data_IF_759955608547
#
_entry.id   IF_759955608547
#
_cell.length_a   1.000
_cell.length_b   1.000
_cell.length_c   1.000
_cell.angle_alpha   90.00
_cell.angle_beta   90.00
_cell.angle_gamma   90.00
#
_symmetry.space_group_name_H-M   'P 1'
#
loop_
_entity.id
_entity.type
_entity.pdbx_description
1 polymer ?
#
# COMPACT_ATOMS: atom_id res chain seq x y z
N UNK A 1 -8.97 -29.84 -17.55
CA UNK A 1 -8.61 -28.99 -16.51
C UNK A 1 -7.41 -28.20 -16.19
N UNK A 2 -6.29 -29.19 -16.34
CA UNK A 2 -5.01 -28.86 -16.21
C UNK A 2 -4.25 -28.72 -16.94
N UNK A 3 -4.45 -28.27 -18.31
CA UNK A 3 -3.95 -28.35 -19.59
C UNK A 3 -3.15 -27.16 -19.57
N UNK A 4 -3.71 -26.43 -18.90
CA UNK A 4 -3.65 -24.39 -19.46
C UNK A 4 -2.74 -24.03 -18.34
N UNK A 5 -2.22 -24.92 -17.09
CA UNK A 5 -1.27 -24.53 -16.08
C UNK A 5 0.02 -23.44 -16.38
N UNK A 6 -0.11 -23.69 -17.67
CA UNK A 6 1.62 -22.80 -18.22
C UNK A 6 1.01 -21.21 -18.92
N UNK A 7 -0.20 -21.66 -18.50
CA UNK A 7 -1.06 -19.59 -19.01
C UNK A 7 -1.21 -19.32 -17.63
N UNK A 8 -1.17 -19.72 -16.18
CA UNK A 8 -1.40 -19.26 -15.38
C UNK A 8 -0.26 -18.55 -14.70
N UNK A 9 1.03 -19.14 -14.60
CA UNK A 9 2.44 -18.30 -14.82
C UNK A 9 3.06 -17.15 -14.72
N UNK A 10 2.05 -16.53 -15.99
CA UNK A 10 2.19 -15.28 -16.33
C UNK A 10 1.28 -14.10 -15.01
N UNK A 11 0.72 -14.76 -15.12
CA UNK A 11 -0.44 -13.74 -14.06
C UNK A 11 -0.44 -14.35 -12.50
N UNK A 12 0.56 -15.03 -11.83
CA UNK A 12 0.83 -15.61 -10.44
C UNK A 12 1.72 -14.20 -9.98
N UNK A 13 2.57 -13.71 -11.03
CA UNK A 13 3.44 -12.54 -11.02
C UNK A 13 2.84 -11.50 -10.31
N UNK A 14 1.64 -10.92 -10.90
CA UNK A 14 0.58 -9.81 -10.38
C UNK A 14 -0.21 -9.96 -9.49
N UNK A 15 -1.07 -11.28 -9.28
CA UNK A 15 -1.76 -11.97 -8.33
C UNK A 15 -1.01 -12.25 -7.03
N UNK A 16 -0.07 -12.35 -6.69
CA UNK A 16 0.75 -12.75 -5.23
C UNK A 16 0.93 -11.49 -4.78
N UNK A 17 1.28 -10.41 -5.45
CA UNK A 17 1.58 -9.05 -4.77
C UNK A 17 -0.33 -8.48 -4.25
N UNK A 18 -0.82 -8.52 -5.55
CA UNK A 18 -2.10 -8.15 -5.09
C UNK A 18 -2.80 -8.78 -4.10
N UNK A 19 -2.47 -9.89 -3.44
CA UNK A 19 -3.26 -10.85 -2.71
C UNK A 19 -2.48 -10.16 -0.97
N UNK A 20 -1.57 -10.27 -1.30
CA UNK A 20 -0.76 -9.77 0.04
C UNK A 20 -1.43 -8.35 0.29
N UNK A 21 -1.46 -7.59 -0.97
CA UNK A 21 -1.91 -6.35 -0.38
C UNK A 21 -3.11 -6.07 -0.29
N UNK A 22 -4.11 -7.11 -0.29
CA UNK A 22 -5.64 -7.29 -0.11
C UNK A 22 -5.71 -7.58 1.11
N UNK A 23 -4.71 -9.00 1.93
CA UNK A 23 -4.57 -9.13 2.95
C UNK A 23 -4.54 -8.04 4.41
N UNK A 24 -3.19 -7.20 3.43
CA UNK A 24 -3.18 -6.01 4.68
C UNK A 24 -4.08 -5.19 4.80
N UNK A 25 -5.29 -4.63 3.59
CA UNK A 25 -6.05 -4.06 4.05
C UNK A 25 -7.49 -4.71 4.48
N UNK A 26 -7.41 -5.57 4.25
CA UNK A 26 -8.28 -6.59 5.26
C UNK A 26 -7.98 -5.79 7.40
N UNK A 27 -6.33 -6.31 7.03
CA UNK A 27 -6.10 -5.50 8.76
C UNK A 27 -6.55 -4.63 8.96
N UNK A 28 -5.91 -2.98 7.89
CA UNK A 28 -6.56 -2.18 8.04
C UNK A 28 -7.83 -1.80 8.69
N UNK A 29 -8.83 -2.72 7.94
CA UNK A 29 -10.02 -2.31 7.86
C UNK A 29 -10.56 -2.75 9.64
N UNK A 30 -9.79 -3.90 10.08
CA UNK A 30 -10.19 -4.42 11.42
C UNK A 30 -9.45 -3.36 12.32
N UNK A 31 -8.41 -2.95 12.07
CA UNK A 31 -7.95 -2.11 12.86
C UNK A 31 -8.65 -0.58 13.10
N UNK A 32 -8.98 -0.60 12.35
CA UNK A 32 -10.31 1.04 11.41
C UNK A 32 -11.63 0.53 12.36
N UNK A 33 -11.96 -0.52 12.48
CA UNK A 33 -13.43 -1.18 12.98
C UNK A 33 -12.93 -0.95 14.35
N UNK A 34 -11.61 -1.13 15.17
CA UNK A 34 -11.33 -1.46 16.36
C UNK A 34 -11.20 0.11 17.05
N UNK A 35 -11.28 0.96 16.31
CA UNK A 35 -11.01 2.18 16.63
C UNK A 35 -12.16 3.20 16.84
N UNK A 36 -12.87 2.77 16.19
CA UNK A 36 -14.59 2.53 16.00
C UNK A 36 -15.12 2.05 17.41
N UNK A 37 -14.68 1.58 18.09
CA UNK A 37 -15.35 0.66 19.27
C UNK A 37 -15.71 -0.69 18.96
N UNK A 38 -15.80 -1.23 17.86
CA UNK A 38 -16.13 -2.85 17.83
C UNK A 38 -14.20 -3.54 17.42
N UNK A 39 -14.62 -5.03 18.56
CA UNK A 39 -13.57 -5.23 18.20
C UNK A 39 -13.46 -6.87 17.20
N UNK A 40 -13.06 -6.88 16.50
CA UNK A 40 -13.12 -7.81 15.44
C UNK A 40 -11.94 -9.10 15.44
N UNK A 41 -11.86 -10.08 15.72
CA UNK A 41 -11.10 -11.31 15.02
C UNK A 41 -10.30 -11.26 14.25
N UNK A 42 -9.26 -10.58 13.93
CA UNK A 42 -8.32 -10.40 12.54
C UNK A 42 -8.17 -11.65 11.59
N UNK A 43 -7.82 -12.90 12.62
CA UNK A 43 -7.73 -14.12 12.17
C UNK A 43 -8.78 -14.28 11.08
N UNK A 44 -10.41 -14.35 11.85
CA UNK A 44 -11.49 -14.72 11.09
C UNK A 44 -11.87 -13.60 10.10
N UNK A 45 -11.50 -12.35 10.07
CA UNK A 45 -12.31 -11.54 9.17
C UNK A 45 -11.24 -11.73 7.81
N UNK A 46 -9.77 -12.08 8.26
CA UNK A 46 -8.88 -12.32 6.91
C UNK A 46 -9.42 -14.11 6.10
N UNK A 47 -9.85 -14.93 6.64
CA UNK A 47 -10.36 -16.19 6.38
C UNK A 47 -11.72 -15.95 5.76
N UNK A 48 -12.80 -15.29 6.65
CA UNK A 48 -13.81 -14.48 5.72
C UNK A 48 -13.40 -14.13 4.15
N UNK A 49 -12.54 -13.13 4.70
CA UNK A 49 -12.33 -12.44 2.86
C UNK A 49 -11.43 -13.55 2.20
N UNK A 50 -11.19 -14.12 2.37
CA UNK A 50 -10.42 -15.38 1.37
C UNK A 50 -11.14 -15.86 0.57
N UNK A 51 -12.37 -16.60 1.78
CA UNK A 51 -13.61 -17.52 1.06
C UNK A 51 -14.54 -16.36 0.05
N UNK A 52 -14.69 -15.33 0.46
CA UNK A 52 -15.59 -14.07 -0.14
C UNK A 52 -14.65 -14.11 -1.59
N UNK A 53 -12.97 -13.92 -1.78
CA UNK A 53 -12.38 -14.09 -3.24
C UNK A 53 -12.85 -15.57 -3.57
N UNK A 54 -12.39 -16.62 -2.86
CA UNK A 54 -12.65 -17.79 -3.81
C UNK A 54 -14.60 -18.28 -4.38
N UNK A 55 -15.09 -17.64 -3.63
CA UNK A 55 -16.48 -17.97 -4.25
C UNK A 55 -16.66 -17.01 -5.36
N UNK A 56 -16.32 -15.59 -5.29
CA UNK A 56 -16.22 -14.77 -6.14
C UNK A 56 -15.41 -15.05 -7.74
N UNK A 57 -14.42 -15.74 -7.59
CA UNK A 57 -13.55 -16.33 -8.67
C UNK A 57 -14.42 -17.61 -9.15
N UNK A 58 -15.01 -18.48 -8.25
CA UNK A 58 -16.08 -19.21 -8.87
C UNK A 58 -16.58 -18.93 -9.70
N UNK A 59 -17.74 -17.76 -10.06
CA UNK A 59 -18.20 -16.75 -10.41
C UNK A 59 -17.65 -15.83 -11.50
N UNK A 60 -16.31 -16.16 -11.55
CA UNK A 60 -15.86 -15.31 -12.54
C UNK A 60 -14.89 -13.68 -12.23
N UNK A 61 -15.13 -13.09 -10.86
CA UNK A 61 -14.56 -12.24 -10.38
C UNK A 61 -12.90 -12.22 -10.80
N UNK A 62 -12.32 -11.26 -11.31
CA UNK A 62 -10.75 -10.69 -11.34
C UNK A 62 -10.10 -10.50 -10.60
N UNK A 63 -10.91 -9.60 -9.45
CA UNK A 63 -10.92 -8.72 -8.42
C UNK A 63 -10.74 -9.83 -7.21
N UNK A 64 -10.10 -9.73 -5.78
CA UNK A 64 -9.97 -10.00 -5.03
C UNK A 64 -11.10 -9.64 -3.73
N UNK A 65 -11.32 -10.06 -3.37
CA UNK A 65 -12.65 -9.36 -2.41
C UNK A 65 -11.47 -8.59 -1.60
N UNK A 66 -11.94 -7.64 -0.44
CA UNK A 66 -11.42 -6.51 0.36
C UNK A 66 -12.68 -6.23 1.69
N UNK A 67 -12.33 -7.09 3.08
CA UNK A 67 -12.93 -5.84 3.79
C UNK A 67 -13.55 -4.57 3.45
N UNK A 68 -14.95 -4.43 4.09
CA UNK A 68 -15.33 -3.00 3.38
C UNK A 68 -14.52 -2.08 3.65
N UNK A 69 -13.97 -0.98 2.99
CA UNK A 69 -13.28 0.05 4.11
C UNK A 69 -14.10 1.38 4.14
N UNK A 70 -14.79 1.80 5.56
CA UNK A 70 -15.39 2.83 5.98
C UNK A 70 -16.20 2.52 6.89
N UNK A 71 -16.14 1.27 7.56
CA UNK A 71 -17.02 0.81 8.78
C UNK A 71 -17.12 1.80 10.01
N UNK A 72 -16.22 2.87 10.66
CA UNK A 72 -16.35 4.10 11.28
C UNK A 72 -17.46 5.51 10.46
N UNK A 73 -17.08 5.41 9.29
CA UNK A 73 -18.40 6.11 8.77
C UNK A 73 -20.13 5.87 8.67
N UNK A 74 -20.16 4.12 8.51
CA UNK A 74 -20.93 3.46 8.79
C UNK A 74 -22.04 3.40 10.12
N UNK A 75 -21.02 3.17 11.10
CA UNK A 75 -21.14 3.52 12.39
C UNK A 75 -21.58 4.52 13.11
N UNK A 76 -20.42 5.71 12.49
CA UNK A 76 -21.27 7.09 12.76
C UNK A 76 -22.81 7.66 12.42
N UNK A 77 -22.93 6.99 11.00
CA UNK A 77 -24.67 7.11 11.12
C UNK A 77 -25.39 6.17 11.21
N UNK A 78 -25.04 5.33 12.41
CA UNK A 78 -26.00 4.35 12.93
C UNK A 78 -26.40 2.98 12.65
N UNK A 79 -25.71 2.69 11.58
CA UNK A 79 -25.78 1.77 10.62
C UNK A 79 -25.40 0.33 11.48
N UNK A 80 -26.10 -0.84 11.29
CA UNK A 80 -25.97 -2.18 11.57
C UNK A 80 -25.35 -3.06 11.21
N UNK A 81 -25.52 -4.41 11.51
CA UNK A 81 -25.14 -5.73 11.14
C UNK A 81 -26.49 -5.81 9.89
N UNK A 82 -27.52 -5.48 9.95
CA UNK A 82 -28.34 -5.88 9.41
C UNK A 82 -28.40 -4.61 7.93
N UNK A 83 -27.96 -3.56 8.31
CA UNK A 83 -27.47 -2.93 7.04
C UNK A 83 -26.74 -3.56 5.93
N UNK A 84 -25.66 -3.70 6.53
CA UNK A 84 -25.07 -4.92 5.14
C UNK A 84 -25.31 -6.19 4.88
N UNK A 85 -25.90 -6.54 5.28
CA UNK A 85 -26.94 -7.48 4.75
C UNK A 85 -28.32 -7.10 4.26
N UNK A 86 -28.69 -6.04 4.15
CA UNK A 86 -29.68 -5.73 3.42
C UNK A 86 -28.96 -4.87 1.83
N UNK A 87 -27.83 -4.46 2.07
CA UNK A 87 -26.92 -3.91 0.64
C UNK A 87 -26.91 -4.79 0.19
N UNK A 88 -26.31 -6.15 0.68
CA UNK A 88 -26.43 -7.54 0.11
C UNK A 88 -27.13 -8.13 -0.64
N UNK A 89 -28.60 -7.96 0.21
CA UNK A 89 -29.47 -8.50 -0.78
C UNK A 89 -30.36 -7.19 -1.79
N UNK A 90 -29.89 -6.24 -1.82
CA UNK A 90 -30.39 -5.30 -2.83
C UNK A 90 -29.45 -5.29 -4.13
N UNK A 91 -28.51 -5.52 -4.08
CA UNK A 91 -27.29 -6.03 -5.16
C UNK A 91 -27.48 -7.30 -5.50
N UNK A 92 -28.28 -8.21 -5.65
CA UNK A 92 -28.47 -9.30 -5.92
C UNK A 92 -29.19 -9.70 -6.99
N UNK A 93 -30.19 -9.07 -6.79
CA UNK A 93 -31.28 -8.36 -7.99
C UNK A 93 -30.76 -7.60 -9.18
N UNK A 94 -30.19 -6.29 -8.36
CA UNK A 94 -29.38 -5.24 -9.55
C UNK A 94 -28.32 -6.15 -10.42
N UNK A 95 -27.35 -6.70 -9.81
CA UNK A 95 -26.65 -7.68 -11.10
C UNK A 95 -27.05 -8.98 -11.73
N UNK A 96 -28.32 -9.79 -10.88
CA UNK A 96 -29.00 -11.00 -11.74
C UNK A 96 -29.77 -10.52 -12.77
N UNK A 97 -30.25 -8.93 -12.37
CA UNK A 97 -31.29 -8.88 -13.54
C UNK A 97 -30.20 -7.98 -14.77
N UNK A 98 -29.04 -7.73 -14.63
CA UNK A 98 -28.39 -6.90 -15.58
C UNK A 98 -28.16 -4.93 -15.09
N UNK A 99 -29.04 -4.94 -14.23
CA UNK A 99 -29.77 -3.78 -14.18
C UNK A 99 -28.36 -2.76 -14.21
N UNK A 100 -27.37 -2.93 -13.18
CA UNK A 100 -26.20 -2.83 -13.06
C UNK A 100 -25.27 -2.30 -14.50
N UNK A 101 -25.49 -2.55 -15.59
CA UNK A 101 -24.76 -2.34 -16.81
C UNK A 101 -25.63 -1.55 -17.45
N UNK A 102 -27.05 -1.45 -17.42
CA UNK A 102 -28.23 0.19 -17.73
C UNK A 102 -27.74 0.98 -16.69
N UNK A 103 -27.59 0.92 -15.52
CA UNK A 103 -27.18 2.65 -14.86
C UNK A 103 -25.70 2.70 -15.09
N UNK A 104 -24.91 1.81 -15.63
CA UNK A 104 -23.39 2.14 -15.54
C UNK A 104 -23.53 2.95 -17.48
N UNK A 105 -24.76 2.67 -18.22
CA UNK A 105 -25.37 3.19 -19.09
C UNK A 105 -25.19 4.50 -19.04
N UNK A 106 -26.40 4.73 -18.63
CA UNK A 106 -26.85 6.21 -17.85
C UNK A 106 -25.70 6.93 -17.15
N UNK A 107 -24.38 6.60 -16.34
CA UNK A 107 -24.01 7.38 -15.41
C UNK A 107 -22.55 7.61 -16.85
N UNK A 108 -22.43 8.92 -17.32
CA UNK A 108 -20.95 8.78 -17.22
C UNK A 108 -19.57 8.43 -16.79
N UNK A 109 -18.96 7.52 -17.24
CA UNK A 109 -17.83 7.32 -16.67
C UNK A 109 -17.09 8.21 -16.13
N UNK A 110 -16.45 9.26 -16.57
CA UNK A 110 -16.09 10.73 -16.34
C UNK A 110 -16.07 11.06 -15.26
N UNK A 111 -17.75 10.73 -14.35
CA UNK A 111 -18.28 11.47 -13.22
C UNK A 111 -17.56 10.50 -11.92
N UNK A 112 -17.01 9.30 -12.22
CA UNK A 112 -16.78 8.30 -10.92
C UNK A 112 -15.35 8.81 -10.74
N UNK A 113 -14.53 9.83 -11.72
CA UNK A 113 -13.11 9.83 -11.59
C UNK A 113 -13.20 10.88 -10.06
N UNK A 114 -14.11 12.05 -9.95
CA UNK A 114 -14.00 12.71 -9.08
C UNK A 114 -14.37 12.24 -7.55
N UNK A 115 -15.50 11.51 -7.61
CA UNK A 115 -15.92 10.52 -6.66
C UNK A 115 -14.39 9.71 -5.95
N UNK A 116 -13.58 9.06 -6.99
CA UNK A 116 -12.79 8.85 -5.89
C UNK A 116 -11.11 9.29 -5.88
N UNK A 117 -11.21 10.41 -6.23
CA UNK A 117 -10.24 11.57 -5.75
C UNK A 117 -10.60 11.82 -4.24
N UNK A 118 -12.12 12.08 -4.07
CA UNK A 118 -12.36 12.45 -2.88
C UNK A 118 -12.44 11.63 -2.05
N UNK A 119 -12.84 10.19 -2.37
CA UNK A 119 -12.69 9.71 -1.06
C UNK A 119 -10.89 8.89 -0.96
N UNK A 120 -10.31 9.17 -1.98
CA UNK A 120 -8.61 9.27 -1.69
C UNK A 120 -8.30 10.36 -0.87
N UNK A 121 -8.48 11.01 -1.06
CA UNK A 121 -8.45 12.65 0.13
C UNK A 121 -8.80 12.67 1.41
N UNK A 122 -10.18 12.03 1.41
CA UNK A 122 -10.98 11.10 2.71
C UNK A 122 -9.68 10.70 3.52
N UNK A 123 -9.23 9.87 3.08
CA UNK A 123 -8.48 8.49 3.45
C UNK A 123 -7.42 9.13 4.01
N UNK A 124 -7.02 10.06 2.72
CA UNK A 124 -5.02 10.14 3.57
C UNK A 124 -5.39 11.71 4.74
N UNK A 125 -6.43 12.28 4.71
CA UNK A 125 -6.90 13.39 5.49
C UNK A 125 -7.24 12.53 7.15
N UNK A 126 -8.18 11.17 7.05
CA UNK A 126 -8.40 10.84 8.30
C UNK A 126 -6.87 9.73 8.71
N UNK A 127 -5.84 9.31 7.82
CA UNK A 127 -4.88 8.66 8.24
C UNK A 127 -4.10 10.26 8.82
N UNK A 128 -4.01 10.80 8.26
CA UNK A 128 -3.29 12.52 8.98
C UNK A 128 -3.46 12.56 10.39
N UNK A 129 -5.43 12.54 10.27
CA UNK A 129 -5.66 12.49 12.05
C UNK A 129 -5.65 11.37 12.80
N UNK A 130 -4.91 10.38 12.65
CA UNK A 130 -4.86 9.53 13.14
C UNK A 130 -3.01 9.36 13.48
N UNK A 131 -2.37 9.85 12.68
CA UNK A 131 -0.97 9.63 12.89
C UNK A 131 -0.36 11.16 13.16
N UNK A 132 0.84 10.80 14.19
CA UNK A 132 1.34 11.49 14.53
C UNK A 132 1.80 12.94 13.88
N UNK A 133 2.60 13.90 14.03
CA UNK A 133 2.66 14.55 13.41
C UNK A 133 4.21 14.73 12.63
N UNK A 134 5.00 13.99 13.88
CA UNK A 134 6.47 13.27 13.25
C UNK A 134 6.68 12.53 11.84
N UNK A 135 5.35 11.40 11.71
CA UNK A 135 5.36 10.98 10.84
C UNK A 135 4.94 10.74 9.17
N UNK A 136 4.46 12.38 9.53
CA UNK A 136 4.37 13.04 8.24
C UNK A 136 5.02 12.99 7.38
N UNK A 137 6.62 13.25 7.04
CA UNK A 137 7.06 13.12 6.26
C UNK A 137 7.37 12.05 5.55
N UNK A 138 7.23 10.59 6.27
CA UNK A 138 6.87 9.15 5.82
C UNK A 138 5.84 8.77 5.34
N UNK A 139 4.88 9.25 5.81
CA UNK A 139 3.23 8.93 5.05
C UNK A 139 3.76 9.85 3.58
N UNK A 140 4.04 10.90 3.27
CA UNK A 140 3.88 11.64 1.84
C UNK A 140 4.71 10.85 1.43
N UNK A 141 6.34 10.85 1.72
CA UNK A 141 6.90 10.07 1.05
C UNK A 141 6.53 8.35 0.58
N UNK A 142 5.53 7.76 1.48
CA UNK A 142 4.78 6.20 1.38
C UNK A 142 4.07 6.69 0.04
N UNK A 143 3.59 7.72 -0.35
CA UNK A 143 2.97 7.85 -1.25
C UNK A 143 3.50 8.06 -2.82
N UNK A 144 4.91 8.33 -3.14
CA UNK A 144 5.58 8.42 -4.18
C UNK A 144 5.60 7.49 -5.02
N UNK A 145 5.29 5.84 -4.50
CA UNK A 145 5.49 5.09 -5.45
C UNK A 145 4.56 5.09 -6.39
N UNK A 146 3.10 5.76 -5.87
CA UNK A 146 1.88 5.26 -6.25
C UNK A 146 1.64 6.34 -7.50
N UNK A 147 2.16 7.49 -7.17
CA UNK A 147 2.55 8.90 -7.90
C UNK A 147 3.04 8.58 -9.22
N UNK A 148 4.23 7.52 -9.02
CA UNK A 148 4.83 7.12 -9.37
C UNK A 148 4.50 6.25 -11.23
N UNK A 149 3.77 5.37 -10.46
CA UNK A 149 3.24 4.11 -11.84
C UNK A 149 1.71 4.96 -11.97
N UNK A 150 1.07 6.09 -11.59
CA UNK A 150 0.38 6.75 -12.22
C UNK A 150 0.83 7.41 -13.49
N UNK A 151 2.07 7.94 -13.12
CA UNK A 151 2.69 8.66 -14.19
C UNK A 151 3.09 8.17 -15.04
N UNK A 152 4.07 7.08 -14.89
CA UNK A 152 4.60 6.17 -15.87
C UNK A 152 3.15 5.33 -16.66
N UNK A 153 2.03 5.28 -16.25
CA UNK A 153 0.89 4.87 -16.83
C UNK A 153 0.34 5.69 -17.75
N UNK A 154 0.22 7.10 -17.04
CA UNK A 154 -0.05 8.58 -18.29
C UNK A 154 0.86 8.73 -19.44
N UNK A 155 1.91 8.62 -19.48
CA UNK A 155 3.40 8.61 -20.35
C UNK A 155 2.70 7.53 -21.13
N UNK A 156 2.92 6.14 -20.94
CA UNK A 156 2.73 4.84 -21.91
C UNK A 156 1.43 5.03 -22.51
N UNK A 157 0.30 5.11 -21.81
CA UNK A 157 -0.74 5.43 -22.59
C UNK A 157 -1.07 6.78 -23.73
N UNK A 158 -0.32 8.09 -23.66
CA UNK A 158 -0.83 8.92 -24.05
C UNK A 158 0.38 8.97 -25.32
N UNK A 159 1.61 8.00 -24.91
CA UNK A 159 2.52 7.28 -25.99
C UNK A 159 1.72 7.02 -27.20
N UNK A 160 0.99 5.54 -26.29
CA UNK A 160 0.24 4.56 -27.74
C UNK A 160 -0.53 5.23 -28.22
N UNK A 161 -1.18 6.27 -27.74
CA UNK A 161 -2.20 6.60 -28.53
C UNK A 161 -1.97 7.60 -29.74
N UNK A 162 -1.04 8.32 -29.33
CA UNK A 162 0.12 9.32 -30.34
C UNK A 162 0.75 8.39 -31.58
N UNK A 163 0.83 7.21 -31.46
CA UNK A 163 1.58 6.59 -32.07
C UNK A 163 0.32 5.90 -32.94
N UNK A 164 -0.49 5.17 -32.85
CA UNK A 164 -1.80 4.02 -33.45
C UNK A 164 -2.82 5.63 -34.32
N UNK A 165 -2.24 7.07 -34.10
CA UNK A 165 -2.74 7.67 -34.92
C UNK A 165 -1.97 8.23 -36.28
N UNK A 166 -0.86 7.46 -36.45
CA UNK A 166 0.68 7.63 -37.05
C UNK A 166 1.02 6.22 -37.85
N UNK A 167 -0.08 5.78 -38.98
CA UNK A 167 0.29 4.84 -39.98
C UNK A 167 0.62 4.90 -41.05
N UNK A 168 2.35 4.76 -41.23
CA UNK A 168 3.12 5.03 -42.43
C UNK A 168 3.07 3.37 -43.16
N UNK A 169 2.20 3.19 -43.91
CA UNK A 169 2.64 1.72 -44.72
C UNK A 169 3.61 1.48 -44.43
N UNK A 170 4.48 0.04 -44.08
CA UNK A 170 5.62 -0.58 -44.26
C UNK A 170 6.62 -0.78 -43.80
N UNK A 171 6.41 0.56 -42.44
CA UNK A 171 7.58 0.04 -41.52
C UNK A 171 6.69 -0.19 -40.08
N UNK A 172 7.35 -1.56 -39.59
CA UNK A 172 7.29 -2.34 -38.49
C UNK A 172 8.15 -1.42 -37.19
N UNK A 173 8.06 -0.73 -36.80
CA UNK A 173 8.60 0.31 -35.76
C UNK A 173 9.01 -0.38 -34.40
N UNK A 174 9.75 -1.67 -34.63
CA UNK A 174 10.73 -2.27 -33.50
C UNK A 174 10.33 -1.27 -32.55
N UNK A 175 9.65 -2.15 -31.52
CA UNK A 175 8.37 -1.17 -30.33
C UNK A 175 9.88 -0.86 -29.09
N UNK A 176 10.28 0.65 -29.03
CA UNK A 176 11.00 0.43 -27.91
C UNK A 176 11.11 2.09 -27.91
N UNK A 177 9.96 2.47 -27.88
CA UNK A 177 9.58 3.85 -27.40
C UNK A 177 10.29 4.56 -26.00
N UNK A 178 10.13 3.99 -25.29
CA UNK A 178 11.03 3.94 -24.11
C UNK A 178 13.03 4.16 -24.09
N UNK A 179 13.44 4.20 -25.38
CA UNK A 179 15.04 4.35 -25.79
C UNK A 179 14.97 5.33 -25.96
N UNK A 180 13.75 6.39 -26.39
CA UNK A 180 14.28 7.67 -26.84
C UNK A 180 13.79 8.83 -25.79
N UNK A 181 12.81 8.46 -24.60
CA UNK A 181 13.24 9.78 -23.81
C UNK A 181 14.83 9.94 -22.92
N UNK A 182 14.76 11.26 -23.95
CA UNK A 182 16.10 11.08 -23.45
C UNK A 182 16.26 12.63 -22.07
N UNK A 183 15.24 12.92 -21.84
CA UNK A 183 14.90 14.29 -21.16
C UNK A 183 14.86 14.01 -19.64
N UNK A 184 14.11 12.60 -18.87
CA UNK A 184 13.85 12.16 -18.16
C UNK A 184 14.41 10.67 -17.63
N UNK A 185 14.76 10.35 -16.51
CA UNK A 185 15.34 8.88 -15.82
C UNK A 185 13.84 8.36 -15.70
N UNK A 186 13.73 7.70 -17.09
CA UNK A 186 12.54 6.72 -17.14
C UNK A 186 12.83 5.35 -17.11
N UNK A 187 13.87 5.02 -16.73
CA UNK A 187 14.24 3.73 -16.28
C UNK A 187 13.99 3.43 -14.21
N UNK A 188 14.74 4.81 -13.95
CA UNK A 188 14.52 5.55 -12.56
C UNK A 188 12.88 5.16 -12.28
N UNK A 189 12.07 5.78 -12.79
CA UNK A 189 10.09 5.94 -12.69
C UNK A 189 9.94 4.11 -12.60
N UNK A 190 10.38 3.88 -14.05
CA UNK A 190 9.82 2.21 -14.27
C UNK A 190 10.19 1.53 -12.98
N UNK A 191 11.64 1.53 -12.69
CA UNK A 191 11.68 0.74 -11.28
C UNK A 191 10.87 1.09 -10.04
N UNK A 192 11.06 2.73 -9.62
CA UNK A 192 9.86 3.23 -8.46
C UNK A 192 8.92 2.78 -8.59
N UNK A 193 8.25 2.84 -9.84
CA UNK A 193 6.33 2.33 -9.39
C UNK A 193 6.63 0.89 -9.82
N UNK A 194 7.45 0.00 -10.24
CA UNK A 194 7.49 -1.17 -9.83
C UNK A 194 6.57 -1.88 -8.51
N UNK A 195 5.50 -2.59 -8.77
CA UNK A 195 5.19 -3.04 -6.77
C UNK A 195 4.76 -1.66 -6.07
N UNK A 196 4.00 -0.80 -6.66
CA UNK A 196 3.81 0.58 -6.24
C UNK A 196 3.39 0.23 -4.60
N UNK A 197 1.82 -0.81 -4.96
CA UNK A 197 1.35 -1.07 -3.53
C UNK A 197 2.21 -1.65 -2.64
N UNK A 198 2.98 -2.54 -2.75
CA UNK A 198 3.85 -3.31 -1.22
C UNK A 198 4.85 -2.00 -1.06
N UNK A 199 5.51 -1.46 -2.38
CA UNK A 199 7.05 -0.59 -1.84
C UNK A 199 6.13 0.44 -1.05
N UNK A 200 4.86 1.49 -1.34
CA UNK A 200 4.12 2.03 -0.33
C UNK A 200 4.51 1.82 1.31
N UNK A 201 4.28 0.41 1.47
CA UNK A 201 4.08 -0.30 2.46
C UNK A 201 5.33 -0.31 3.23
N UNK A 202 6.27 -0.96 2.16
CA UNK A 202 7.91 -1.02 2.92
C UNK A 202 8.76 0.37 2.96
N UNK A 203 8.65 0.92 1.94
CA UNK A 203 8.91 2.16 2.28
C UNK A 203 8.71 3.39 3.35
N UNK A 204 7.15 3.10 3.92
CA UNK A 204 6.21 3.90 4.87
C UNK A 204 6.84 3.23 6.17
N UNK A 205 7.02 1.86 6.06
CA UNK A 205 7.56 1.32 7.39
C UNK A 205 8.87 1.47 7.73
N UNK A 206 9.80 1.58 6.78
CA UNK A 206 11.14 1.99 6.74
C UNK A 206 11.14 3.13 7.68
N UNK A 207 10.98 3.88 6.98
CA UNK A 207 10.65 5.73 7.47
C UNK A 207 9.92 6.22 8.67
N UNK A 208 8.99 5.03 8.85
CA UNK A 208 8.84 5.48 9.87
C UNK A 208 9.71 5.00 11.18
N UNK A 209 10.03 3.51 11.00
CA UNK A 209 11.19 3.28 11.96
C UNK A 209 12.52 3.91 12.37
N UNK A 210 12.98 4.22 10.63
CA UNK A 210 13.95 5.45 10.91
C UNK A 210 13.64 6.37 12.13
N UNK A 211 12.69 7.46 11.63
CA UNK A 211 12.38 8.14 12.23
C UNK A 211 12.21 8.01 14.17
N UNK A 212 11.85 6.49 14.29
CA UNK A 212 11.08 6.51 15.85
C UNK A 212 12.59 6.19 16.25
N UNK A 213 13.77 5.87 15.17
CA UNK A 213 15.46 5.59 16.17
C UNK A 213 15.08 4.15 16.51
N UNK A 214 14.07 2.74 16.02
CA UNK A 214 14.05 2.03 16.44
C UNK A 214 14.44 0.89 14.88
N UNK A 215 16.05 1.46 14.96
CA UNK A 215 16.46 0.28 14.19
C UNK A 215 16.71 -0.38 13.55
N UNK A 216 17.05 -1.81 14.56
CA UNK A 216 16.33 -2.89 14.25
C UNK A 216 14.87 -3.83 14.08
N UNK A 217 14.16 -3.00 13.94
CA UNK A 217 12.89 -2.68 13.18
C UNK A 217 13.13 -2.08 11.80
N UNK A 218 13.78 -1.08 11.87
CA UNK A 218 13.58 -0.58 10.30
C UNK A 218 14.81 -1.59 9.48
N UNK A 219 15.85 -2.06 10.08
CA UNK A 219 16.79 -3.34 9.63
C UNK A 219 15.52 -4.32 9.09
N UNK A 220 15.12 -5.41 10.02
CA UNK A 220 14.06 -6.50 9.46
C UNK A 220 13.28 -5.75 8.25
N UNK A 221 12.54 -4.82 8.11
CA UNK A 221 11.64 -4.08 7.51
C UNK A 221 12.49 -3.99 5.88
N UNK A 222 13.93 -3.52 5.77
CA UNK A 222 14.76 -3.48 4.22
C UNK A 222 15.28 -4.51 3.88
N UNK A 223 15.42 -6.07 5.30
CA UNK A 223 15.75 -7.00 4.36
C UNK A 223 14.62 -7.43 4.36
N UNK A 224 13.36 -7.41 4.58
CA UNK A 224 12.26 -8.00 3.92
C UNK A 224 12.10 -7.43 2.87
N UNK A 225 12.37 -5.92 2.66
CA UNK A 225 12.55 -5.40 1.25
C UNK A 225 13.04 -5.82 0.11
N UNK A 226 14.33 -6.02 0.60
CA UNK A 226 15.29 -6.71 -0.03
C UNK A 226 15.07 -7.93 -0.69
N UNK A 227 14.12 -9.03 -0.13
CA UNK A 227 13.56 -9.91 -0.71
C UNK A 227 12.94 -10.02 -1.40
N UNK A 228 11.70 -9.38 -1.42
CA UNK A 228 10.79 -9.02 -2.03
C UNK A 228 11.38 -8.29 -3.44
N UNK A 229 12.42 -7.28 -3.35
CA UNK A 229 13.19 -6.88 -4.43
C UNK A 229 13.75 -8.11 -5.33
N UNK A 230 14.25 -9.03 -5.06
CA UNK A 230 15.35 -9.97 -5.50
C UNK A 230 14.40 -10.96 -5.99
N UNK A 231 12.67 -11.01 -6.03
CA UNK A 231 11.64 -11.66 -7.02
C UNK A 231 11.41 -10.61 -8.07
N UNK A 232 11.18 -9.48 -7.38
CA UNK A 232 10.83 -8.45 -8.54
C UNK A 232 9.73 -8.11 -8.01
N UNK A 233 8.77 -8.18 -6.75
CA UNK A 233 7.48 -7.72 -6.42
C UNK A 233 7.42 -6.55 -6.19
N UNK A 234 8.91 -5.87 -5.44
CA UNK A 234 8.90 -4.36 -5.40
C UNK A 234 10.03 -3.88 -6.20
N UNK A 235 10.02 -2.83 -7.13
CA UNK A 235 11.25 -1.99 -7.58
C UNK A 235 11.72 -2.80 -8.86
N UNK A 236 10.91 -3.49 -9.40
CA UNK A 236 10.80 -4.14 -10.82
C UNK A 236 10.01 -4.05 -11.43
N UNK A 237 9.88 -4.34 -13.38
CA UNK A 237 8.79 -4.39 -14.23
C UNK A 237 7.65 -5.59 -14.42
N UNK A 238 8.29 -6.54 -13.53
CA UNK A 238 8.05 -7.75 -13.41
C UNK A 238 8.60 -8.65 -12.83
N UNK A 239 7.76 -10.05 -11.82
CA UNK A 239 8.38 -10.57 -10.95
C UNK A 239 9.37 -11.82 -11.64
N UNK A 240 10.26 -12.54 -11.33
CA UNK A 240 11.30 -13.46 -11.37
C UNK A 240 12.54 -13.22 -10.67
N UNK A 241 13.15 -14.56 -10.57
CA UNK A 241 14.54 -14.65 -9.71
C UNK A 241 15.36 -13.56 -10.61
N UNK A 242 16.24 -12.97 -9.91
CA UNK A 242 16.86 -11.72 -10.66
C UNK A 242 16.71 -11.43 -12.01
N UNK A 243 15.59 -10.51 -12.04
CA UNK A 243 14.54 -10.27 -13.60
C UNK A 243 15.50 -9.77 -14.55
N UNK A 244 15.60 -10.59 -15.33
CA UNK A 244 16.89 -10.80 -16.38
C UNK A 244 18.25 -9.90 -15.98
N UNK A 245 19.34 -10.67 -17.19
CA UNK A 245 20.57 -9.97 -17.22
C UNK A 245 20.83 -8.11 -17.44
N UNK A 246 19.53 -7.58 -18.01
CA UNK A 246 19.52 -6.56 -18.20
C UNK A 246 18.69 -5.15 -17.57
N UNK A 247 18.41 -5.92 -16.66
CA UNK A 247 17.15 -5.07 -15.79
C UNK A 247 17.93 -4.86 -14.67
N UNK A 248 17.42 -3.43 -13.67
CA UNK A 248 18.04 -3.39 -12.84
C UNK A 248 17.46 -3.82 -11.10
N UNK A 249 16.34 -4.50 -11.33
CA UNK A 249 16.24 -5.23 -9.86
C UNK A 249 17.08 -5.65 -8.46
N UNK A 250 18.17 -6.80 -9.22
CA UNK A 250 19.01 -6.72 -8.59
C UNK A 250 19.87 -6.07 -7.29
N UNK A 251 20.02 -4.45 -8.32
CA UNK A 251 20.95 -3.25 -7.66
C UNK A 251 19.94 -3.00 -6.21
N UNK A 252 18.56 -3.10 -6.27
CA UNK A 252 17.50 -2.63 -5.55
C UNK A 252 17.75 -3.24 -4.35
N UNK A 253 18.07 -4.85 -4.47
CA UNK A 253 17.61 -5.63 -3.44
C UNK A 253 19.46 -5.61 -2.46
N UNK A 254 20.49 -5.30 -3.39
CA UNK A 254 22.03 -4.52 -2.48
C UNK A 254 21.37 -3.24 -2.09
N UNK A 255 20.88 -2.34 -2.57
CA UNK A 255 20.57 -1.14 -1.60
C UNK A 255 19.57 -1.54 -0.41
N UNK A 256 18.69 -2.39 -0.77
CA UNK A 256 18.17 -2.31 0.40
C UNK A 256 18.91 -3.52 1.54
N UNK A 257 19.78 -3.99 1.02
CA UNK A 257 20.98 -5.20 2.20
C UNK A 257 21.81 -4.11 2.43
N UNK A 258 22.44 -2.97 1.81
CA UNK A 258 23.19 -2.08 2.34
C UNK A 258 22.48 -1.41 3.43
N UNK A 259 21.51 -0.49 3.01
CA UNK A 259 20.57 -0.04 3.87
C UNK A 259 19.97 -0.23 5.77
N UNK A 260 19.75 -2.33 5.39
CA UNK A 260 19.76 -2.99 6.70
C UNK A 260 20.98 -2.83 7.27
N UNK A 261 22.54 -2.75 6.81
CA UNK A 261 23.71 -2.77 6.86
C UNK A 261 23.96 -1.98 8.04
N UNK A 262 23.42 0.03 7.53
CA UNK A 262 23.46 0.93 7.99
C UNK A 262 22.81 0.95 9.06
N UNK A 263 21.28 0.61 9.00
CA UNK A 263 20.52 0.36 10.46
C UNK A 263 20.98 -0.24 11.50
N UNK A 264 22.23 -1.76 11.27
CA UNK A 264 22.44 -2.48 12.32
C UNK A 264 23.37 -1.56 12.63
N UNK A 265 24.46 -0.97 12.02
CA UNK A 265 25.19 0.40 12.48
C UNK A 265 24.98 1.02 13.79
N UNK A 266 23.49 1.74 13.63
CA UNK A 266 23.15 2.62 13.88
C UNK A 266 22.62 2.21 15.28
N UNK A 267 22.22 1.21 15.38
CA UNK A 267 21.49 0.17 16.54
C UNK A 267 23.08 0.43 17.41
N UNK A 268 23.89 -0.25 16.57
CA UNK A 268 25.09 -0.50 17.57
C UNK A 268 25.80 0.96 18.05
N UNK A 269 25.73 2.13 17.39
CA UNK A 269 25.93 3.20 17.87
C UNK A 269 25.12 4.16 18.77
N UNK A 270 23.88 3.38 18.73
CA UNK A 270 22.88 3.85 19.60
C UNK A 270 23.16 3.25 21.04
N UNK A 271 23.84 1.83 21.13
CA UNK A 271 24.39 1.27 22.00
C UNK A 271 25.36 1.91 23.16
N UNK A 272 26.22 2.19 22.13
CA UNK A 272 27.39 3.30 22.09
C UNK A 272 27.32 4.53 22.87
N UNK A 273 26.08 4.87 23.03
CA UNK A 273 25.27 6.40 23.26
C UNK A 273 25.59 7.38 22.47
N UNK A 274 26.18 6.91 21.33
CA UNK A 274 26.03 7.89 20.34
C UNK A 274 25.21 8.35 19.47
N UNK A 275 24.09 8.12 19.44
CA UNK A 275 23.04 8.33 18.64
C UNK A 275 21.70 8.59 20.02
N UNK A 276 20.82 8.74 19.89
CA UNK A 276 19.52 9.49 21.31
C UNK A 276 18.85 8.16 21.37
N UNK A 277 18.37 7.36 22.29
CA UNK A 277 17.82 6.25 22.67
C UNK A 277 16.01 6.24 21.82
N UNK A 278 15.85 5.34 21.31
CA UNK A 278 14.46 5.17 20.61
C UNK A 278 13.09 5.77 21.16
N UNK A 279 12.21 6.62 20.42
CA UNK A 279 11.00 7.17 20.84
C UNK A 279 9.92 6.25 20.88
N UNK A 280 9.44 5.83 22.03
CA UNK A 280 8.02 5.39 22.42
C UNK A 280 6.96 6.04 22.10
N UNK A 281 6.07 5.76 21.50
CA UNK A 281 4.65 6.14 21.29
C UNK A 281 4.05 5.42 22.83
N UNK A 282 3.18 5.95 23.53
CA UNK A 282 1.86 5.41 24.42
C UNK A 282 1.75 4.23 24.06
N UNK A 283 0.97 4.16 22.81
CA UNK A 283 0.29 2.81 21.90
C UNK A 283 0.94 1.79 22.12
N UNK A 284 2.46 1.90 22.57
CA UNK A 284 3.66 0.73 22.45
C UNK A 284 4.39 0.49 23.29
N UNK A 285 3.46 1.30 24.52
CA UNK A 285 3.95 0.53 25.72
C UNK A 285 3.03 -0.08 26.55
N UNK A 286 3.66 -1.52 27.41
CA UNK A 286 3.39 -2.01 28.08
C UNK A 286 2.45 -0.91 29.25
N UNK A 287 1.67 -1.77 30.14
CA UNK A 287 0.90 -1.24 30.92
C UNK A 287 1.53 -0.34 32.00
N UNK A 288 2.80 -0.74 32.63
CA UNK A 288 3.71 -0.81 33.55
C UNK A 288 4.59 0.81 33.25
N UNK A 289 5.08 0.30 31.45
CA UNK A 289 5.53 1.52 30.64
C UNK A 289 4.88 2.82 30.40
N UNK A 290 3.55 2.88 29.50
CA UNK A 290 2.62 4.07 30.21
C UNK A 290 2.26 4.57 31.64
N UNK A 291 2.02 4.00 32.28
CA UNK A 291 2.37 4.41 33.60
C UNK A 291 3.49 5.41 34.23
N UNK A 292 4.39 4.74 33.60
CA UNK A 292 5.98 5.35 33.73
C UNK A 292 5.59 6.70 32.77
N UNK A 293 5.39 7.04 31.29
CA UNK A 293 5.75 7.95 30.40
C UNK A 293 4.34 8.63 30.41
N UNK A 294 3.38 8.55 31.69
CA UNK A 294 2.38 9.34 31.65
C UNK A 294 3.33 10.03 33.09
N UNK A 295 3.54 9.61 34.22
CA UNK A 295 4.16 10.54 34.83
C UNK A 295 5.27 11.46 34.92
N UNK A 296 5.91 10.88 34.15
CA UNK A 296 7.26 11.62 33.31
C UNK A 296 6.36 13.10 32.50
N UNK A 297 5.40 13.09 31.98
CA UNK A 297 4.82 14.00 30.78
C UNK A 297 4.26 14.77 31.51
N UNK A 298 3.57 14.41 33.10
CA UNK A 298 2.85 15.07 34.41
C UNK A 298 4.22 16.22 34.68
N UNK A 299 5.19 15.74 35.33
CA UNK A 299 6.15 16.12 35.18
C UNK A 299 7.09 16.98 34.65
N UNK A 300 7.11 17.01 33.24
CA UNK A 300 7.60 17.61 31.91
C UNK A 300 5.98 19.12 32.03
N UNK A 301 5.34 18.86 32.22
CA UNK A 301 4.15 20.20 32.24
C UNK A 301 3.76 20.58 33.80
N UNK A 302 4.27 20.41 34.96
CA UNK A 302 4.52 20.80 36.21
C UNK A 302 5.39 21.82 36.21
N UNK A 303 6.46 20.96 35.51
CA UNK A 303 8.16 21.97 35.32
C UNK A 303 8.07 23.02 34.21
N UNK A 304 7.08 22.55 33.62
CA UNK A 304 7.07 24.14 32.46
C UNK A 304 6.04 25.19 32.96
N UNK A 305 4.88 24.59 33.96
CA UNK A 305 3.99 25.80 34.43
C UNK A 305 5.07 26.52 35.71
N UNK A 306 6.24 25.94 36.54
CA UNK A 306 6.64 26.73 37.37
C UNK A 306 7.77 27.53 36.68
N UNK A 307 8.42 27.15 35.38
CA UNK A 307 9.43 27.93 34.38
C UNK A 307 8.36 29.34 33.70
N UNK A 308 7.33 29.25 33.61
CA UNK A 308 6.10 30.39 33.46
C UNK A 308 5.35 31.35 34.45
N UNK A 309 5.90 31.41 35.46
CA UNK A 309 5.13 32.10 36.81
C UNK A 309 6.46 32.87 37.24
#
# INVERSE_FOLDING_TARGET
>A
MFSHINEITPYLSTTIPTAISIAIGTIQCVESAKRAGDFYPTREAMFADGIGTLIASLFGSILGMTTFIGHPAFKKMGAKQAYSIANGIAFLPLCFFGINALLLSIIAIVSVNPIIIFIGLVICADTLAITPKRHYPAFLLGLMPIVADWTKGTIISGVSDAYTSFVINQTEFNRNVTAHISGFSYRGLLNFSGGSLLQCIFITAIFMYMIDRKFIRAAIWSLLAAFFAFFGLINAPGVGVLTKKNDDGWRFAVAYIMMAVLFVCFEFAQRQHWVKHPETEPDDLSSIEWAEWNREKLLEDENNDEENV
#
